data_IF_599126713149
#
_entry.id   IF_599126713149
#
_cell.length_a   1.000
_cell.length_b   1.000
_cell.length_c   1.000
_cell.angle_alpha   90.00
_cell.angle_beta   90.00
_cell.angle_gamma   90.00
#
_symmetry.space_group_name_H-M   'P 1'
#
loop_
_entity.id
_entity.type
_entity.pdbx_description
1 polymer ?
#
# COMPACT_ATOMS: atom_id res chain seq x y z
N UNK A 1 -24.21 14.40 -13.75
CA UNK A 1 -22.84 13.43 -13.29
C UNK A 1 -22.05 13.60 -12.39
N UNK A 2 -22.52 13.26 -11.01
CA UNK A 2 -21.92 13.44 -9.44
C UNK A 2 -22.39 12.42 -8.57
N UNK A 3 -22.26 11.23 -9.54
CA UNK A 3 -22.07 9.51 -8.90
C UNK A 3 -21.09 8.96 -8.14
N UNK A 4 -20.04 9.45 -8.74
CA UNK A 4 -18.53 9.08 -8.34
C UNK A 4 -17.71 9.90 -7.35
N UNK A 5 -18.02 10.61 -6.22
CA UNK A 5 -17.33 11.36 -5.58
C UNK A 5 -17.76 10.39 -4.18
N UNK A 6 -19.09 10.62 -3.77
CA UNK A 6 -19.84 9.70 -2.92
C UNK A 6 -19.54 7.69 -3.12
N UNK A 7 -19.13 7.82 -4.09
CA UNK A 7 -19.09 6.34 -4.82
C UNK A 7 -17.46 5.82 -3.73
N UNK A 8 -16.70 6.94 -3.99
CA UNK A 8 -15.34 6.48 -3.40
C UNK A 8 -14.94 6.83 -2.28
N UNK A 9 -15.49 7.88 -1.29
CA UNK A 9 -15.96 7.32 -0.63
C UNK A 9 -16.12 6.50 0.66
N UNK A 10 -17.80 5.80 0.33
CA UNK A 10 -17.89 4.93 0.72
C UNK A 10 -16.86 3.62 0.64
N UNK A 11 -15.55 3.71 0.34
CA UNK A 11 -14.52 2.59 0.33
C UNK A 11 -13.22 2.63 0.70
N UNK A 12 -13.35 3.93 1.41
CA UNK A 12 -12.17 4.51 2.59
C UNK A 12 -12.60 3.45 4.19
N UNK A 13 -11.57 3.33 4.61
CA UNK A 13 -11.65 2.81 5.87
C UNK A 13 -12.48 3.40 6.79
N UNK A 14 -12.71 3.44 8.11
CA UNK A 14 -13.37 3.96 9.14
C UNK A 14 -12.58 5.32 9.86
N UNK A 15 -11.07 5.03 9.75
CA UNK A 15 -10.09 5.86 10.26
C UNK A 15 -8.98 5.51 10.02
N UNK A 16 -8.60 7.33 9.95
CA UNK A 16 -6.68 7.02 10.22
C UNK A 16 -5.56 7.61 11.10
N UNK A 17 -4.68 7.40 11.42
CA UNK A 17 -3.85 8.00 12.35
C UNK A 17 -3.17 9.68 11.13
N UNK A 18 -3.81 10.60 11.56
CA UNK A 18 -3.34 11.41 10.88
C UNK A 18 -1.57 11.78 11.47
N UNK A 19 -0.42 11.71 10.60
CA UNK A 19 0.48 12.02 11.26
C UNK A 19 1.07 13.49 10.58
N UNK A 20 0.89 14.54 11.32
CA UNK A 20 1.08 15.99 10.68
C UNK A 20 2.85 16.30 11.19
N UNK A 21 3.90 16.56 10.19
CA UNK A 21 4.99 16.14 10.47
C UNK A 21 5.53 17.28 11.43
N UNK A 22 6.78 17.74 11.48
CA UNK A 22 8.14 16.87 11.89
C UNK A 22 8.32 16.68 13.38
N UNK A 23 9.65 16.00 13.70
CA UNK A 23 10.38 15.93 15.05
C UNK A 23 10.46 16.85 15.54
N UNK A 24 10.06 17.86 16.36
CA UNK A 24 10.05 18.32 17.78
C UNK A 24 8.93 18.43 18.58
N UNK A 25 8.55 17.66 19.60
CA UNK A 25 8.07 18.20 20.69
C UNK A 25 7.43 17.05 20.87
N UNK A 26 7.46 16.55 22.06
CA UNK A 26 7.42 15.31 22.80
C UNK A 26 5.33 15.23 23.31
N UNK A 27 4.46 15.59 22.42
CA UNK A 27 3.59 15.65 22.73
C UNK A 27 2.60 15.15 21.43
N UNK A 28 3.08 14.42 20.67
CA UNK A 28 2.49 13.73 19.54
C UNK A 28 0.66 13.41 19.56
N UNK A 29 -0.03 14.29 19.59
CA UNK A 29 -1.51 14.16 19.86
C UNK A 29 -2.09 13.29 18.52
N UNK A 30 -1.94 11.86 18.62
CA UNK A 30 -2.51 11.20 17.42
C UNK A 30 -3.82 11.11 16.99
N UNK A 31 -4.47 12.18 16.38
CA UNK A 31 -5.83 12.54 15.92
C UNK A 31 -6.14 11.51 14.92
N UNK A 32 -7.26 10.99 15.46
CA UNK A 32 -8.05 10.21 14.43
C UNK A 32 -8.58 11.07 13.95
N UNK A 33 -8.39 11.04 12.19
CA UNK A 33 -10.06 11.79 11.42
C UNK A 33 -10.01 10.68 10.11
N UNK A 34 -11.56 11.44 10.10
CA UNK A 34 -12.06 10.58 8.58
C UNK A 34 -11.45 10.73 8.02
N UNK A 35 -11.08 9.82 7.33
CA UNK A 35 -10.21 9.47 5.86
C UNK A 35 -10.63 10.89 4.74
N UNK A 36 -10.24 11.37 4.02
CA UNK A 36 -10.59 12.07 2.77
C UNK A 36 -9.31 11.74 1.47
N UNK A 37 -10.01 11.19 1.03
CA UNK A 37 -9.07 10.94 -0.44
C UNK A 37 -8.08 11.87 -1.27
N UNK A 38 -8.77 12.73 -1.15
CA UNK A 38 -7.74 14.14 -1.62
C UNK A 38 -7.01 14.79 -1.05
N UNK A 39 -7.03 14.38 0.28
CA UNK A 39 -5.59 14.42 0.92
C UNK A 39 -4.44 13.75 0.83
N UNK A 40 -3.55 14.34 -0.18
CA UNK A 40 -2.08 13.57 -0.24
C UNK A 40 -1.41 12.87 0.79
N UNK A 41 -1.83 13.35 2.09
CA UNK A 41 -1.22 12.79 3.43
C UNK A 41 -1.95 11.67 3.89
N UNK A 42 -3.44 11.75 3.37
CA UNK A 42 -4.34 10.53 3.65
C UNK A 42 -3.34 9.10 2.83
N UNK A 43 -3.36 9.70 1.40
CA UNK A 43 -3.02 8.87 0.34
C UNK A 43 -1.62 7.89 0.89
N UNK A 44 -0.69 9.25 1.01
CA UNK A 44 0.63 8.57 1.52
C UNK A 44 1.08 7.68 2.92
N UNK A 45 0.21 7.94 3.68
CA UNK A 45 -0.08 7.02 4.69
C UNK A 45 -0.47 5.66 5.06
N UNK A 46 -1.47 5.84 3.53
CA UNK A 46 -1.95 3.91 3.18
C UNK A 46 -1.61 3.60 2.10
N UNK A 47 -0.71 4.45 1.10
CA UNK A 47 -0.10 3.53 0.23
C UNK A 47 1.60 3.85 0.54
N UNK A 48 1.91 4.78 0.94
CA UNK A 48 3.55 4.82 1.25
C UNK A 48 4.13 4.23 1.89
N UNK A 49 5.25 3.72 1.84
CA UNK A 49 6.12 3.26 2.37
C UNK A 49 7.10 3.40 3.29
N UNK A 50 6.64 4.61 3.38
CA UNK A 50 6.86 5.39 5.17
C UNK A 50 8.59 4.91 5.21
N UNK A 51 8.63 4.34 6.36
CA UNK A 51 10.61 3.65 6.91
C UNK A 51 11.06 3.31 6.21
N UNK A 52 10.10 1.98 5.67
CA UNK A 52 10.97 1.06 4.72
C UNK A 52 11.46 1.58 3.24
N UNK A 53 11.11 2.58 2.75
CA UNK A 53 11.59 3.59 1.77
C UNK A 53 12.74 3.78 2.14
N UNK A 54 13.34 4.62 3.24
CA UNK A 54 14.39 4.67 3.74
C UNK A 54 15.31 3.59 3.69
N UNK A 55 14.67 2.70 4.16
CA UNK A 55 15.81 1.52 4.37
C UNK A 55 15.91 0.47 2.89
N UNK A 56 14.94 0.83 1.56
CA UNK A 56 15.49 0.09 0.21
C UNK A 56 16.42 -0.28 0.06
N UNK A 57 17.88 0.92 0.56
CA UNK A 57 19.20 0.69 -0.47
C UNK A 57 19.75 -0.46 0.94
N UNK A 58 19.41 -0.46 1.49
CA UNK A 58 20.09 -1.30 2.67
C UNK A 58 18.88 -3.17 2.50
N UNK A 59 17.99 -2.97 1.88
CA UNK A 59 17.40 -4.11 2.14
C UNK A 59 18.15 -5.56 1.13
N UNK A 60 19.50 -5.13 0.01
CA UNK A 60 20.01 -5.91 -0.35
C UNK A 60 20.50 -7.19 0.81
N UNK A 61 20.87 -6.53 1.72
CA UNK A 61 21.62 -7.13 3.16
C UNK A 61 20.81 -8.36 3.42
N UNK A 62 19.55 -8.02 3.67
CA UNK A 62 18.27 -9.46 3.56
C UNK A 62 17.85 -10.39 2.49
N UNK A 63 18.61 -10.58 1.20
CA UNK A 63 19.10 -11.05 0.23
C UNK A 63 18.50 -10.39 -1.29
N UNK A 64 18.52 -11.08 -2.22
CA UNK A 64 18.11 -10.58 -3.27
C UNK A 64 16.66 -10.10 -3.77
N UNK A 65 16.43 -8.90 -4.14
CA UNK A 65 14.42 -8.67 -4.72
C UNK A 65 14.19 -9.76 -5.60
N UNK A 66 13.34 -10.77 -5.20
CA UNK A 66 12.30 -11.86 -5.53
C UNK A 66 11.35 -11.70 -5.33
N UNK A 67 10.40 -11.99 -6.40
CA UNK A 67 8.77 -12.05 -6.04
C UNK A 67 8.62 -13.03 -4.53
N UNK A 68 7.83 -12.42 -4.34
CA UNK A 68 7.25 -13.65 -2.78
C UNK A 68 6.28 -14.49 -3.39
N UNK A 69 6.72 -16.00 -2.50
CA UNK A 69 6.38 -17.19 -2.69
C UNK A 69 4.87 -17.24 -2.65
N UNK A 70 3.82 -17.76 -3.34
CA UNK A 70 2.42 -17.64 -3.61
C UNK A 70 2.08 -18.38 -2.07
N UNK A 71 0.52 -17.91 -1.46
CA UNK A 71 0.08 -17.73 -0.10
C UNK A 71 0.17 -19.33 -0.03
N UNK A 72 -0.20 -20.27 -0.68
CA UNK A 72 -0.12 -21.88 -0.31
C UNK A 72 0.95 -22.11 -0.13
N UNK A 73 2.14 -21.75 -0.62
CA UNK A 73 3.38 -21.86 -0.30
C UNK A 73 3.78 -21.72 0.74
N UNK A 74 3.26 -20.48 1.46
CA UNK A 74 3.53 -19.62 2.99
C UNK A 74 3.27 -20.73 3.61
N UNK A 75 2.15 -21.17 3.61
CA UNK A 75 1.92 -22.72 4.62
C UNK A 75 2.63 -23.42 4.08
N UNK A 76 3.05 -24.27 2.95
CA UNK A 76 3.61 -25.06 3.74
C UNK A 76 4.98 -25.14 4.42
N UNK A 77 5.55 -23.58 4.30
CA UNK A 77 6.42 -23.10 4.98
C UNK A 77 6.26 -22.88 6.54
N UNK A 78 4.81 -23.46 6.84
CA UNK A 78 4.23 -23.22 8.05
C UNK A 78 4.05 -21.89 8.35
N UNK A 79 4.09 -20.95 7.92
CA UNK A 79 3.39 -19.77 8.27
C UNK A 79 1.74 -19.35 8.13
N UNK A 80 1.76 -18.59 9.05
CA UNK A 80 0.48 -18.10 9.41
C UNK A 80 0.56 -16.71 9.03
N UNK A 81 -0.82 -16.28 7.93
CA UNK A 81 -0.81 -15.20 7.33
C UNK A 81 -1.52 -14.14 8.11
N UNK A 82 -0.93 -13.23 8.69
CA UNK A 82 -1.35 -12.24 9.48
C UNK A 82 -1.88 -11.00 8.72
N UNK A 83 -3.13 -10.60 8.88
CA UNK A 83 -3.67 -9.31 8.11
C UNK A 83 -3.24 -7.86 8.86
N UNK A 84 -2.62 -7.23 8.03
CA UNK A 84 -2.11 -5.67 8.28
C UNK A 84 -2.24 -4.79 7.38
N UNK A 85 -2.93 -3.37 8.80
CA UNK A 85 -2.77 -2.24 7.35
C UNK A 85 -1.69 -1.53 6.95
N UNK A 86 -0.44 -1.28 7.83
CA UNK A 86 0.46 -0.77 7.46
C UNK A 86 1.34 -1.20 5.89
N UNK A 87 1.21 -0.54 5.59
CA UNK A 87 2.40 -0.43 4.21
C UNK A 87 3.98 -1.31 4.05
N UNK A 88 4.37 -0.68 5.63
CA UNK A 88 5.70 -1.18 5.41
C UNK A 88 5.87 -2.20 6.11
N UNK A 89 4.56 -3.19 6.43
CA UNK A 89 4.55 -4.21 6.98
C UNK A 89 4.49 -5.15 5.86
N UNK A 90 4.24 -5.23 4.88
CA UNK A 90 3.43 -5.97 3.77
C UNK A 90 4.44 -6.85 3.10
N UNK A 91 4.37 -8.20 3.21
CA UNK A 91 5.37 -8.80 2.92
C UNK A 91 6.54 -9.46 3.65
N UNK A 92 6.23 -8.43 4.73
CA UNK A 92 7.39 -8.99 6.37
C UNK A 92 7.18 -9.98 6.31
N UNK A 93 8.04 -11.14 6.36
CA UNK A 93 8.35 -12.68 7.50
C UNK A 93 9.01 -12.52 8.30
N UNK A 94 8.53 -14.25 9.09
CA UNK A 94 9.27 -14.74 10.21
C UNK A 94 9.51 -15.86 9.93
N UNK A 95 9.84 -17.07 10.96
CA UNK A 95 9.99 -18.30 10.94
C UNK A 95 8.62 -18.81 10.58
N UNK A 96 7.86 -17.97 11.20
CA UNK A 96 6.42 -18.50 11.79
C UNK A 96 5.05 -18.03 11.52
N UNK A 97 5.43 -16.50 10.77
CA UNK A 97 4.85 -15.49 10.57
C UNK A 97 4.60 -14.78 9.04
N UNK A 98 3.50 -14.15 8.56
CA UNK A 98 3.77 -14.06 7.23
C UNK A 98 2.50 -12.81 7.26
N UNK A 99 3.36 -11.43 6.87
CA UNK A 99 2.69 -10.27 7.21
C UNK A 99 2.05 -9.97 5.69
N UNK A 100 0.69 -9.64 5.54
CA UNK A 100 0.07 -9.30 4.55
C UNK A 100 -1.20 -8.31 4.79
N UNK A 101 -1.36 -7.52 3.79
CA UNK A 101 -2.19 -5.84 3.85
C UNK A 101 -2.93 -6.66 2.55
N UNK A 102 -4.42 -6.10 3.29
CA UNK A 102 -5.72 -6.47 2.33
C UNK A 102 -5.40 -5.79 1.06
N UNK A 103 -5.96 -5.55 0.05
CA UNK A 103 -6.30 -4.86 -1.62
C UNK A 103 -7.30 -4.02 -1.07
N UNK A 104 -6.77 -2.40 -0.90
CA UNK A 104 -7.77 -1.51 -0.53
C UNK A 104 -8.90 -1.28 -1.52
N UNK A 105 -10.18 -1.24 -1.44
CA UNK A 105 -11.24 -1.78 -2.80
C UNK A 105 -11.29 -0.48 -3.43
N UNK A 106 -10.56 0.92 -2.96
CA UNK A 106 -10.87 2.23 -3.68
C UNK A 106 -9.53 1.60 -5.02
N UNK A 107 -8.61 0.78 -4.54
CA UNK A 107 -7.18 0.22 -5.71
C UNK A 107 -8.39 -0.52 -7.05
N UNK A 108 -8.94 -1.06 -6.58
CA UNK A 108 -10.29 -1.51 -7.56
C UNK A 108 -10.84 -0.76 -8.92
N UNK A 109 -11.03 0.29 -8.27
CA UNK A 109 -11.84 1.52 -8.92
C UNK A 109 -10.75 2.09 -10.06
N UNK A 110 -10.76 1.89 -11.55
CA UNK A 110 -10.13 3.07 -12.32
C UNK A 110 -10.28 4.30 -12.11
N UNK A 111 -11.32 5.02 -12.30
CA UNK A 111 -11.40 6.24 -11.66
C UNK A 111 -10.52 6.81 -10.25
N UNK A 112 -10.18 6.12 -9.71
CA UNK A 112 -9.35 6.17 -8.68
C UNK A 112 -7.88 6.69 -9.39
N UNK A 113 -7.10 5.97 -9.82
CA UNK A 113 -6.40 5.94 -10.59
C UNK A 113 -5.87 7.46 -11.12
N UNK A 114 -7.44 7.59 -12.19
CA UNK A 114 -7.08 8.65 -12.66
C UNK A 114 -7.48 9.53 -11.80
N UNK A 115 -8.10 10.37 -10.90
CA UNK A 115 -8.13 11.55 -9.92
C UNK A 115 -6.69 11.35 -8.97
N UNK A 116 -6.52 10.64 -8.59
CA UNK A 116 -5.38 10.65 -7.11
C UNK A 116 -4.11 10.20 -7.56
N UNK A 117 -3.82 9.10 -8.81
CA UNK A 117 -2.10 8.20 -8.83
C UNK A 117 -1.85 9.01 -10.38
N UNK A 118 -2.30 10.06 -11.14
CA UNK A 118 -2.02 10.31 -12.03
C UNK A 118 -1.36 11.68 -12.10
N UNK A 119 -0.32 11.78 -13.06
CA UNK A 119 -0.11 13.16 -12.91
C UNK A 119 -0.95 14.60 -13.80
N UNK A 120 -0.73 15.88 -12.59
CA UNK A 120 -1.69 16.33 -12.93
C UNK A 120 -1.00 17.42 -14.27
N UNK A 121 -2.32 18.23 -15.10
CA UNK A 121 -1.81 19.45 -16.00
C UNK A 121 -0.61 20.04 -15.35
N UNK A 122 0.32 20.01 -16.51
CA UNK A 122 1.82 20.66 -16.44
C UNK A 122 2.78 19.87 -15.32
N UNK A 123 2.46 18.35 -14.61
CA UNK A 123 3.93 18.02 -14.54
C UNK A 123 4.77 17.18 -15.57
N UNK A 124 5.97 17.78 -15.46
CA UNK A 124 7.13 17.60 -15.90
C UNK A 124 7.70 15.90 -15.91
N UNK A 125 6.41 15.24 -15.67
CA UNK A 125 6.74 13.78 -15.45
C UNK A 125 7.40 12.98 -16.65
N UNK A 126 7.77 13.53 -17.57
CA UNK A 126 7.93 13.48 -19.20
C UNK A 126 9.22 12.74 -19.31
N UNK A 127 10.42 12.64 -18.23
CA UNK A 127 11.38 11.58 -18.70
C UNK A 127 12.39 11.50 -17.26
N UNK A 128 11.70 10.50 -16.57
CA UNK A 128 12.83 10.11 -15.45
C UNK A 128 13.61 10.46 -14.85
N UNK A 129 13.43 12.00 -14.40
CA UNK A 129 14.36 13.06 -14.04
C UNK A 129 13.96 13.92 -12.58
N UNK A 130 12.58 14.07 -12.88
CA UNK A 130 12.09 14.44 -11.54
C UNK A 130 11.41 13.50 -10.50
N UNK A 131 12.05 13.31 -9.75
CA UNK A 131 11.79 12.62 -8.62
C UNK A 131 10.63 13.55 -7.49
N UNK A 132 10.21 14.47 -8.01
CA UNK A 132 9.27 15.24 -7.12
C UNK A 132 8.36 15.16 -7.18
N UNK A 133 7.86 14.35 -8.01
CA UNK A 133 5.97 13.94 -7.91
C UNK A 133 5.43 13.06 -7.41
N UNK A 134 4.88 13.32 -5.94
CA UNK A 134 4.00 12.79 -5.22
C UNK A 134 3.27 12.06 -5.51
N UNK A 135 2.74 12.27 -6.45
CA UNK A 135 1.72 10.95 -7.06
C UNK A 135 2.62 9.87 -7.84
N UNK A 136 3.34 10.49 -8.85
CA UNK A 136 4.01 9.37 -9.23
C UNK A 136 4.75 8.30 -8.47
N UNK A 137 5.27 8.89 -7.41
CA UNK A 137 5.91 7.95 -5.88
C UNK A 137 4.73 7.17 -6.09
N UNK A 138 3.45 7.17 -5.09
CA UNK A 138 2.59 6.93 -4.84
C UNK A 138 2.09 5.71 -5.92
N UNK A 139 1.94 6.46 -7.47
CA UNK A 139 1.92 5.03 -8.65
C UNK A 139 2.21 4.07 -8.87
N UNK A 140 3.94 4.16 -8.39
CA UNK A 140 4.82 3.06 -8.39
C UNK A 140 4.73 2.64 -7.07
N UNK A 141 4.64 3.17 -5.73
CA UNK A 141 4.36 2.11 -4.75
C UNK A 141 3.03 0.96 -4.93
N UNK A 142 2.10 1.78 -5.48
CA UNK A 142 0.70 0.69 -5.56
C UNK A 142 1.08 0.09 -6.69
N UNK A 143 1.78 0.14 -7.91
CA UNK A 143 1.45 -0.96 -8.74
C UNK A 143 2.56 -1.96 -8.08
N UNK A 144 3.65 -2.00 -7.34
CA UNK A 144 4.73 -2.58 -6.56
C UNK A 144 3.47 -3.51 -5.66
N UNK A 145 2.98 -2.95 -4.81
CA UNK A 145 1.50 -3.35 -4.25
C UNK A 145 0.71 -4.33 -4.75
N UNK A 146 0.36 -4.05 -5.83
CA UNK A 146 -0.80 -5.11 -6.60
C UNK A 146 0.41 -5.88 -7.32
N UNK A 147 1.95 -5.73 -7.90
CA UNK A 147 2.36 -6.55 -8.38
C UNK A 147 2.85 -7.74 -7.64
N UNK A 148 3.12 -7.47 -5.94
CA UNK A 148 2.94 -8.53 -5.14
C UNK A 148 1.99 -9.55 -5.05
N UNK A 149 0.74 -8.74 -5.25
CA UNK A 149 -0.86 -9.54 -5.23
C UNK A 149 -0.82 -11.16 -6.42
N UNK A 150 -0.16 -10.54 -7.43
CA UNK A 150 -0.12 -10.91 -8.63
C UNK A 150 1.19 -12.31 -8.20
N UNK A 151 1.93 -12.28 -7.52
CA UNK A 151 2.81 -13.20 -7.25
C UNK A 151 2.46 -13.97 -5.82
N UNK A 152 1.54 -13.74 -5.06
CA UNK A 152 1.02 -14.25 -3.75
C UNK A 152 -0.03 -14.99 -4.22
N UNK A 153 -0.90 -15.37 -5.30
CA UNK A 153 -2.25 -15.55 -5.81
C UNK A 153 -1.80 -15.93 -7.31
N UNK A 154 -1.69 -16.93 -7.15
CA UNK A 154 -0.18 -18.06 -8.23
C UNK A 154 -1.63 -18.44 -8.98
N UNK A 155 -2.36 -19.45 -8.32
CA UNK A 155 -3.35 -20.50 -8.49
C UNK A 155 -4.89 -19.77 -7.85
N UNK A 156 -5.72 -21.21 -8.52
CA UNK A 156 -7.00 -21.37 -7.84
C UNK A 156 -7.00 -21.30 -6.42
N UNK A 157 -6.01 -22.48 -6.11
CA UNK A 157 -6.08 -22.34 -4.52
C UNK A 157 -5.81 -21.33 -3.29
N UNK A 158 -4.65 -20.54 -3.96
CA UNK A 158 -4.17 -19.01 -3.53
C UNK A 158 -5.13 -18.24 -3.06
N UNK A 159 -6.36 -17.95 -4.75
CA UNK A 159 -7.11 -17.39 -4.27
C UNK A 159 -7.84 -17.38 -3.18
N UNK A 160 -8.41 -18.59 -3.14
CA UNK A 160 -9.75 -18.85 -2.42
C UNK A 160 -8.86 -18.49 -0.04
N UNK A 161 -7.33 -18.92 -0.54
CA UNK A 161 -6.69 -18.92 0.10
C UNK A 161 -6.20 -17.38 0.73
N UNK A 162 -6.27 -16.22 -0.06
CA UNK A 162 -6.56 -14.93 0.43
C UNK A 162 -8.13 -14.77 0.67
N UNK A 163 -8.97 -15.37 -0.30
CA UNK A 163 -10.53 -14.97 0.54
C UNK A 163 -10.71 -15.57 1.96
N UNK A 164 -10.50 -16.72 2.36
CA UNK A 164 -10.43 -17.12 3.89
C UNK A 164 -9.68 -16.36 4.61
N UNK A 165 -8.93 -15.99 4.25
CA UNK A 165 -7.45 -14.39 5.23
C UNK A 165 -8.02 -13.41 4.90
N UNK A 166 -9.31 -13.17 4.04
CA UNK A 166 -9.93 -11.38 3.96
C UNK A 166 -8.62 -10.72 3.96
N UNK A 167 -7.77 -11.13 2.61
CA UNK A 167 -7.12 -10.07 1.88
C UNK A 167 -7.07 -9.98 0.29
#
# INVERSE_FOLDING_TARGET
MLKTEESLDSLLPASYFAKHAPFSDALQKDIISPPKLDEEESLNAELGQGRLHELVDRLWIAGKPTPPNALHFQRVLGRDIIVVEAMDLHLVCSHTQFYAKPIPPFLLEPSFWTRHLSCGDGCDCSDNSSNSCSRRTLWKSTLGFLYSYRALIRHESDFRLAQDNYL
#
